data_IF_783286741212
#
_entry.id   IF_783286741212
#
_cell.length_a   1.000
_cell.length_b   1.000
_cell.length_c   1.000
_cell.angle_alpha   90.00
_cell.angle_beta   90.00
_cell.angle_gamma   90.00
#
_symmetry.space_group_name_H-M   'P 1'
#
loop_
_entity.id
_entity.type
_entity.pdbx_description
1 polymer ?
#
# COMPACT_ATOMS: atom_id res chain seq x y z
N UNK A 1 18.01 14.17 -3.30
CA UNK A 1 18.83 13.72 -1.93
C UNK A 1 18.28 14.59 -1.17
N UNK A 2 18.83 14.46 -0.32
CA UNK A 2 19.29 15.58 1.11
C UNK A 2 19.61 17.07 0.77
N UNK A 3 21.06 16.85 -0.18
CA UNK A 3 21.40 17.92 -1.11
C UNK A 3 20.29 18.88 -2.05
N UNK A 4 19.32 18.45 -2.96
CA UNK A 4 19.00 18.51 -3.65
C UNK A 4 17.55 19.51 -2.32
N UNK A 5 17.19 19.07 -1.76
CA UNK A 5 16.11 19.57 -0.45
C UNK A 5 16.78 20.81 -0.06
N UNK A 6 18.16 20.61 0.25
CA UNK A 6 18.99 21.53 0.70
C UNK A 6 18.90 23.18 0.14
N UNK A 7 19.22 22.82 -1.05
CA UNK A 7 19.02 24.13 -2.76
C UNK A 7 17.59 24.72 -2.90
N UNK A 8 16.76 23.71 -1.94
CA UNK A 8 15.13 24.89 -1.67
C UNK A 8 15.12 26.19 -1.79
N UNK A 9 14.00 27.08 -2.37
CA UNK A 9 14.01 28.04 -1.30
C UNK A 9 13.36 27.73 0.01
N UNK A 10 14.01 28.64 0.77
CA UNK A 10 13.45 28.82 2.47
C UNK A 10 11.79 28.77 2.42
N UNK A 11 10.67 28.00 3.28
CA UNK A 11 9.73 28.25 3.44
C UNK A 11 8.98 27.10 2.27
N UNK A 12 9.26 27.08 1.38
CA UNK A 12 8.76 26.16 0.42
C UNK A 12 8.12 24.85 1.32
N UNK A 13 7.62 24.25 0.45
CA UNK A 13 6.81 22.63 1.19
C UNK A 13 6.67 22.02 0.29
N UNK A 14 7.37 21.10 1.32
CA UNK A 14 7.18 19.34 0.64
C UNK A 14 6.33 18.34 1.00
N UNK A 15 5.34 17.93 -0.03
CA UNK A 15 4.23 16.51 -0.14
C UNK A 15 4.79 15.35 -0.41
N UNK A 16 4.78 14.41 0.60
CA UNK A 16 5.37 12.98 0.44
C UNK A 16 4.35 12.05 0.36
N UNK A 17 3.39 11.75 -0.45
CA UNK A 17 2.30 11.08 -0.60
C UNK A 17 2.89 9.46 -1.12
N UNK A 18 4.01 9.16 -1.01
CA UNK A 18 4.39 7.74 -1.25
C UNK A 18 5.26 7.11 0.30
N UNK A 19 4.84 8.13 0.99
CA UNK A 19 5.31 8.00 2.82
C UNK A 19 4.88 6.50 3.38
N UNK A 20 3.73 6.12 2.81
CA UNK A 20 3.01 4.94 3.02
C UNK A 20 4.01 3.54 2.67
N UNK A 21 5.08 3.91 1.80
CA UNK A 21 6.15 3.06 1.18
C UNK A 21 7.29 3.43 1.54
N UNK A 22 7.46 3.77 2.52
CA UNK A 22 8.72 4.75 2.82
C UNK A 22 9.44 6.04 2.46
N UNK A 23 8.75 6.70 1.59
CA UNK A 23 8.59 8.01 0.78
C UNK A 23 9.79 8.00 -0.10
N UNK A 24 9.58 8.85 -0.50
CA UNK A 24 10.32 8.95 -2.31
C UNK A 24 11.32 10.77 -2.28
N UNK A 25 11.37 10.69 -1.20
CA UNK A 25 12.78 11.86 -0.86
C UNK A 25 13.33 11.75 0.49
N UNK A 26 14.35 11.76 0.20
CA UNK A 26 15.68 11.14 1.60
C UNK A 26 15.26 11.95 2.72
N UNK A 27 14.99 13.02 2.78
CA UNK A 27 14.43 13.77 4.13
C UNK A 27 13.09 13.76 4.49
N UNK A 28 12.63 12.32 3.74
CA UNK A 28 11.00 12.31 4.55
C UNK A 28 11.08 10.95 5.50
N UNK A 29 10.53 11.79 6.61
CA UNK A 29 10.23 10.65 7.57
C UNK A 29 8.56 10.66 7.59
N UNK A 30 7.46 9.38 8.41
CA UNK A 30 6.55 9.11 7.88
C UNK A 30 6.17 10.21 9.73
N UNK A 31 5.11 10.94 9.29
CA UNK A 31 4.14 11.75 10.21
C UNK A 31 2.74 11.28 10.77
N UNK A 32 2.43 11.34 11.52
CA UNK A 32 1.51 11.46 11.81
C UNK A 32 0.12 13.00 11.64
N UNK A 33 -1.57 12.10 11.78
CA UNK A 33 -2.52 13.26 11.34
C UNK A 33 -2.65 14.55 12.81
N UNK A 34 -1.57 13.86 14.12
CA UNK A 34 -1.46 14.93 15.32
C UNK A 34 -0.53 15.45 15.30
N UNK A 35 0.55 15.07 14.56
CA UNK A 35 2.08 15.87 14.50
C UNK A 35 2.05 15.79 13.01
N UNK A 36 1.61 16.51 11.94
CA UNK A 36 1.68 16.44 10.41
C UNK A 36 2.85 16.70 9.79
N UNK A 37 4.03 17.75 10.36
CA UNK A 37 4.66 18.44 9.90
C UNK A 37 6.08 18.61 10.55
N UNK A 38 6.86 18.83 9.86
CA UNK A 38 8.36 18.91 10.40
C UNK A 38 9.28 20.05 9.49
N UNK A 39 10.18 20.30 10.08
CA UNK A 39 11.18 21.08 9.04
C UNK A 39 12.74 20.79 8.58
N UNK A 40 13.17 20.79 7.70
CA UNK A 40 14.47 20.22 7.27
C UNK A 40 14.46 21.15 6.47
N UNK A 41 16.19 21.70 6.77
CA UNK A 41 16.91 23.07 5.85
C UNK A 41 15.86 24.05 5.68
N UNK A 42 14.98 24.51 6.42
CA UNK A 42 13.83 25.31 6.65
C UNK A 42 13.10 25.35 5.55
N UNK A 43 12.75 23.75 4.91
CA UNK A 43 11.43 22.79 3.87
C UNK A 43 10.32 22.53 4.71
N UNK A 44 9.56 22.58 4.92
CA UNK A 44 8.46 22.19 5.61
C UNK A 44 8.24 20.90 4.80
N UNK A 45 8.15 19.72 5.59
CA UNK A 45 7.58 18.36 4.88
C UNK A 45 6.25 17.80 5.63
N UNK A 46 5.50 17.60 4.67
CA UNK A 46 4.00 17.08 4.75
C UNK A 46 4.48 15.42 4.87
N UNK A 47 4.55 14.42 5.54
CA UNK A 47 4.50 13.33 5.31
C UNK A 47 3.63 12.16 6.19
N UNK A 48 2.28 12.61 5.70
CA UNK A 48 1.25 11.78 6.81
C UNK A 48 0.87 10.57 6.69
N UNK A 49 1.33 9.36 6.76
CA UNK A 49 0.73 7.91 6.32
C UNK A 49 -0.67 7.79 5.90
N UNK A 50 -1.27 7.05 5.74
CA UNK A 50 -2.80 6.73 5.40
C UNK A 50 -3.71 8.06 5.35
N UNK A 51 -3.23 8.93 4.21
CA UNK A 51 -3.78 10.61 4.22
C UNK A 51 -5.15 10.11 3.61
N UNK A 52 -5.78 9.39 3.04
CA UNK A 52 -7.57 8.55 2.85
C UNK A 52 -7.99 8.08 4.47
N UNK A 53 -7.43 8.51 5.55
CA UNK A 53 -8.05 8.48 6.39
C UNK A 53 -8.85 9.24 6.92
N UNK A 54 -7.87 10.54 6.85
CA UNK A 54 -8.50 11.93 7.19
C UNK A 54 -9.88 12.24 6.69
N UNK A 55 -10.42 11.58 5.64
CA UNK A 55 -11.73 11.40 4.80
C UNK A 55 -12.33 10.30 4.96
N UNK A 56 -12.61 9.78 5.89
CA UNK A 56 -13.50 8.51 5.91
C UNK A 56 -14.72 8.44 5.04
N UNK A 57 -15.79 9.26 5.12
CA UNK A 57 -16.71 9.01 4.31
C UNK A 57 -16.03 9.10 2.71
N UNK A 58 -15.69 9.64 2.44
CA UNK A 58 -14.94 9.89 0.64
C UNK A 58 -14.23 8.65 0.20
N UNK A 59 -13.27 8.72 1.26
CA UNK A 59 -12.80 6.68 1.22
C UNK A 59 -13.04 6.14 1.09
N UNK A 60 -14.01 5.60 2.05
CA UNK A 60 -14.90 4.86 2.23
C UNK A 60 -15.64 4.42 0.48
N UNK A 61 -16.02 5.17 0.34
CA UNK A 61 -17.15 5.29 -0.71
C UNK A 61 -16.49 4.79 -2.30
N UNK A 62 -15.21 5.50 -2.12
CA UNK A 62 -14.26 5.09 -3.11
C UNK A 62 -13.53 3.73 -3.30
N UNK A 63 -13.66 3.51 -2.17
CA UNK A 63 -13.07 1.77 -1.79
C UNK A 63 -13.56 0.87 -1.82
N UNK A 64 -15.21 1.38 -1.66
CA UNK A 64 -15.83 -0.11 -1.53
C UNK A 64 -16.49 -0.03 -3.05
N UNK A 65 -16.74 1.08 -3.44
CA UNK A 65 -16.92 0.58 -4.84
C UNK A 65 -15.98 0.16 -5.79
N UNK A 66 -14.99 -0.02 -5.73
CA UNK A 66 -13.77 -0.64 -6.74
C UNK A 66 -13.88 -2.28 -5.91
N UNK A 67 -13.80 -2.30 -4.53
CA UNK A 67 -13.11 -3.90 -4.03
C UNK A 67 -15.05 -4.32 -3.59
N UNK A 68 -15.94 -4.05 -3.88
CA UNK A 68 -17.42 -4.71 -3.50
C UNK A 68 -17.71 -5.80 -4.79
N UNK A 69 -17.35 -5.88 -6.14
CA UNK A 69 -17.64 -6.74 -7.29
C UNK A 69 -16.51 -8.24 -6.73
N UNK A 70 -15.35 -7.92 -6.02
CA UNK A 70 -14.60 -8.36 -5.55
C UNK A 70 -15.01 -9.60 -4.46
N UNK A 71 -15.16 -8.67 -3.62
CA UNK A 71 -16.24 -9.27 -1.99
C UNK A 71 -17.67 -9.90 -2.54
N UNK A 72 -18.23 -9.72 -3.27
CA UNK A 72 -19.34 -10.07 -3.38
C UNK A 72 -18.76 -11.95 -4.46
N UNK A 73 -18.10 -11.74 -5.34
CA UNK A 73 -17.20 -13.62 -6.20
C UNK A 73 -16.73 -13.89 -4.58
N UNK A 74 -16.07 -13.45 -3.63
CA UNK A 74 -15.69 -14.27 -2.33
C UNK A 74 -16.85 -15.11 -1.66
N UNK A 75 -17.44 -13.99 -1.76
CA UNK A 75 -18.95 -14.47 -1.10
C UNK A 75 -19.72 -15.64 -1.63
N UNK A 76 -19.87 -15.40 -2.49
CA UNK A 76 -20.86 -16.32 -3.51
C UNK A 76 -20.11 -17.73 -3.74
N UNK A 77 -18.70 -17.34 -4.17
CA UNK A 77 -18.06 -18.81 -4.77
C UNK A 77 -17.18 -19.51 -4.07
N UNK A 78 -16.87 -18.68 -3.21
CA UNK A 78 -15.37 -18.87 -1.92
C UNK A 78 -14.11 -18.40 -2.39
N UNK A 79 -12.52 -18.47 -1.55
CA UNK A 79 -11.69 -17.86 -1.82
C UNK A 79 -11.22 -18.81 -3.18
N UNK A 80 -11.20 -19.78 -3.38
CA UNK A 80 -10.60 -20.80 -4.16
C UNK A 80 -11.44 -20.69 -5.60
N UNK A 81 -12.69 -20.66 -5.60
CA UNK A 81 -13.53 -20.30 -6.57
C UNK A 81 -12.70 -18.89 -7.59
N UNK A 82 -13.27 -17.94 -6.76
CA UNK A 82 -13.01 -16.88 -7.15
C UNK A 82 -11.49 -16.53 -7.55
N UNK A 83 -10.36 -17.01 -7.26
CA UNK A 83 -8.91 -16.67 -7.45
C UNK A 83 -8.83 -17.94 -8.44
N UNK A 84 -9.73 -19.29 -8.68
CA UNK A 84 -9.14 -19.49 -10.36
C UNK A 84 -10.26 -18.94 -11.28
N UNK A 85 -11.33 -18.22 -11.07
CA UNK A 85 -12.20 -17.48 -12.15
C UNK A 85 -11.69 -16.37 -12.19
N UNK A 86 -11.04 -15.42 -11.54
CA UNK A 86 -10.25 -14.06 -11.42
C UNK A 86 -9.14 -14.03 -11.13
N UNK A 87 -8.68 -13.67 -12.86
CA UNK A 87 -6.60 -13.32 -12.56
C UNK A 87 -6.57 -12.56 -11.91
N UNK A 88 -7.51 -11.26 -11.74
CA UNK A 88 -7.30 -9.89 -10.85
C UNK A 88 -7.05 -10.59 -8.79
N UNK A 89 -8.07 -11.25 -8.61
CA UNK A 89 -8.40 -11.92 -7.58
C UNK A 89 -6.82 -13.27 -7.19
N UNK A 90 -6.42 -13.47 -8.12
CA UNK A 90 -5.27 -14.67 -8.30
C UNK A 90 -4.24 -13.54 -8.04
N UNK A 91 -3.96 -12.55 -8.16
CA UNK A 91 -2.47 -11.89 -7.93
C UNK A 91 -2.58 -11.06 -7.13
N UNK A 92 -3.61 -10.68 -6.56
CA UNK A 92 -4.38 -10.12 -4.47
C UNK A 92 -3.81 -11.27 -3.71
N UNK A 93 -3.37 -12.45 -4.24
CA UNK A 93 -3.07 -13.65 -3.16
C UNK A 93 -2.13 -13.94 -2.51
N UNK A 94 -1.93 -13.40 -1.19
CA UNK A 94 -0.77 -12.96 -0.85
C UNK A 94 -0.06 -14.65 0.45
N UNK A 95 -0.91 -15.37 0.78
CA UNK A 95 -1.12 -16.71 1.56
C UNK A 95 -1.76 -17.56 1.35
N UNK A 96 -1.37 -18.66 0.96
CA UNK A 96 -3.13 -19.61 1.24
C UNK A 96 -2.38 -20.62 1.46
N UNK A 97 -3.25 -21.64 2.82
CA UNK A 97 -2.84 -22.93 2.48
C UNK A 97 -1.41 -23.27 3.31
N UNK A 98 -0.81 -22.70 4.46
CA UNK A 98 0.34 -22.37 5.21
C UNK A 98 1.72 -21.87 3.85
N UNK A 99 1.26 -21.86 2.40
CA UNK A 99 2.13 -21.20 1.72
C UNK A 99 1.75 -19.78 1.57
N UNK A 100 3.22 -18.99 1.18
CA UNK A 100 3.16 -17.44 0.77
C UNK A 100 3.01 -17.81 -0.87
N UNK A 101 2.51 -17.21 -1.47
CA UNK A 101 1.96 -17.01 -2.70
C UNK A 101 2.08 -16.04 -3.45
N UNK A 102 3.11 -14.81 -2.92
CA UNK A 102 3.19 -13.39 -3.64
C UNK A 102 4.65 -13.58 -3.73
N UNK A 103 5.00 -13.48 -5.00
CA UNK A 103 6.54 -13.02 -5.00
C UNK A 103 7.15 -12.49 -4.46
N UNK A 104 6.95 -10.78 -4.22
CA UNK A 104 7.00 -9.92 -3.52
C UNK A 104 6.87 -10.02 -1.92
N UNK A 105 6.48 -10.66 -1.01
CA UNK A 105 6.51 -11.39 0.02
C UNK A 105 6.96 -12.06 0.16
N UNK A 106 7.51 -13.43 -0.66
CA UNK A 106 8.14 -14.57 -0.42
C UNK A 106 9.81 -14.06 -0.95
N UNK A 107 10.20 -12.93 -1.64
CA UNK A 107 11.30 -12.35 -1.62
C UNK A 107 11.80 -11.93 -0.55
N UNK A 108 10.63 -10.55 0.42
CA UNK A 108 10.85 -9.78 1.25
C UNK A 108 11.35 -10.80 2.42
N UNK A 109 10.61 -11.84 2.61
CA UNK A 109 10.92 -12.47 3.81
C UNK A 109 11.94 -13.69 3.70
N UNK A 110 12.13 -14.18 2.39
CA UNK A 110 13.39 -15.29 2.45
C UNK A 110 12.48 -16.73 2.43
N UNK A 111 11.20 -16.87 2.10
CA UNK A 111 10.61 -18.22 1.87
C UNK A 111 10.34 -18.64 0.68
N UNK A 112 9.66 -19.49 0.13
CA UNK A 112 9.63 -19.90 -0.67
C UNK A 112 7.89 -19.86 -1.18
N UNK A 113 8.14 -19.42 -2.43
CA UNK A 113 6.86 -18.81 -3.29
C UNK A 113 6.05 -19.84 -4.09
N UNK A 114 5.03 -20.08 -3.63
CA UNK A 114 4.17 -20.94 -4.41
C UNK A 114 2.92 -20.44 -5.50
N UNK A 115 3.06 -20.85 -6.61
CA UNK A 115 2.55 -20.05 -7.77
C UNK A 115 0.46 -20.24 -6.94
N UNK A 116 -0.24 -18.72 -6.90
CA UNK A 116 -1.39 -19.10 -6.41
C UNK A 116 -2.54 -20.03 -6.70
N UNK A 117 -2.47 -20.81 -8.38
CA UNK A 117 -3.66 -21.24 -8.78
C UNK A 117 -2.95 -22.88 -8.38
N UNK A 118 -1.75 -23.06 -8.10
CA UNK A 118 -1.36 -24.34 -7.60
C UNK A 118 -1.67 -24.64 -6.31
N UNK A 119 -1.70 -23.36 -5.15
CA UNK A 119 -2.00 -23.56 -4.04
C UNK A 119 -3.85 -23.31 -3.80
N UNK A 120 -4.38 -22.86 -5.16
CA UNK A 120 -5.80 -22.85 -4.67
C UNK A 120 -6.34 -24.44 -5.49
N UNK A 121 -5.65 -25.23 -6.06
CA UNK A 121 -6.08 -26.56 -6.41
C UNK A 121 -5.69 -28.02 -5.52
N UNK A 122 -4.85 -27.13 -4.25
CA UNK A 122 -4.32 -28.75 -2.84
C UNK A 122 -5.66 -28.25 -2.59
#
# INVERSE_FOLDING_TARGET
TGEMVASMKPGSVIVDVAIDQGGCIETSRPTSHGDPVYTVHGILHYCVANMPGAFARTSTFALTNVTLPYALRLADGGWRRAVLESPELALGLNVALGHVTHPAVANAHSLTCVPPLEAAKS
#
